data_IF_958840674191
#
_entry.id   IF_958840674191
#
_cell.length_a   1.000
_cell.length_b   1.000
_cell.length_c   1.000
_cell.angle_alpha   90.00
_cell.angle_beta   90.00
_cell.angle_gamma   90.00
#
_symmetry.space_group_name_H-M   'P 1'
#
loop_
_entity.id
_entity.type
_entity.pdbx_description
1 polymer ?
#
# COMPACT_ATOMS: atom_id res chain seq x y z
N UNK A 1 -2.09 12.80 8.87
CA UNK A 1 -2.10 13.00 7.29
C UNK A 1 -0.60 12.02 7.51
N UNK A 2 -0.24 11.38 5.70
CA UNK A 2 0.66 10.59 5.73
C UNK A 2 1.70 11.63 5.02
N UNK A 3 2.61 11.40 4.80
CA UNK A 3 3.89 12.20 4.90
C UNK A 3 5.00 11.60 3.81
N UNK A 4 4.56 11.60 2.44
CA UNK A 4 5.10 10.91 1.65
C UNK A 4 6.12 11.20 0.74
N UNK A 5 7.55 11.30 0.83
CA UNK A 5 8.96 12.06 0.74
C UNK A 5 9.37 11.45 -0.11
N UNK A 6 9.41 9.77 -0.53
CA UNK A 6 9.95 8.94 -1.41
C UNK A 6 8.95 7.68 -1.70
N UNK A 7 9.53 7.04 -2.38
CA UNK A 7 9.10 5.63 -2.79
C UNK A 7 9.65 4.83 -1.80
N UNK A 8 10.42 4.74 -1.09
CA UNK A 8 11.23 3.36 -0.69
C UNK A 8 9.97 3.74 1.21
N UNK A 9 10.87 4.42 2.34
CA UNK A 9 10.70 4.28 3.65
C UNK A 9 9.32 4.82 4.07
N UNK A 10 8.85 5.94 2.96
CA UNK A 10 7.75 6.41 3.39
C UNK A 10 6.44 5.52 3.09
N UNK A 11 6.58 4.51 2.33
CA UNK A 11 5.72 3.03 2.27
C UNK A 11 5.79 1.94 2.76
N UNK A 12 6.90 2.05 3.67
CA UNK A 12 7.31 1.01 4.47
C UNK A 12 6.46 0.22 5.75
N UNK A 13 5.46 1.21 5.93
CA UNK A 13 5.00 0.43 7.24
C UNK A 13 3.21 0.29 6.87
N UNK A 14 3.13 0.29 4.96
CA UNK A 14 2.10 0.46 4.54
C UNK A 14 1.02 1.19 4.87
N UNK A 15 0.87 2.56 5.40
CA UNK A 15 -0.20 3.87 5.83
C UNK A 15 -0.22 4.30 4.12
N UNK A 16 0.56 4.33 3.61
CA UNK A 16 0.61 5.48 2.20
C UNK A 16 0.13 4.36 1.33
N UNK A 17 0.10 2.87 1.15
CA UNK A 17 -0.50 2.69 0.09
C UNK A 17 -1.83 2.29 0.96
N UNK A 18 -2.67 2.03 2.01
CA UNK A 18 -3.87 2.21 2.33
C UNK A 18 -4.20 4.08 1.91
N UNK A 19 -3.91 4.89 1.94
CA UNK A 19 -4.31 6.13 1.88
C UNK A 19 -3.77 6.24 -0.06
N UNK A 20 -3.55 5.13 -0.29
CA UNK A 20 -3.55 5.54 -1.69
C UNK A 20 -4.83 4.94 -2.34
N UNK A 21 -5.49 4.24 -1.95
CA UNK A 21 -6.43 2.89 -1.90
C UNK A 21 -7.92 4.05 -1.41
N UNK A 22 -7.87 4.28 0.08
CA UNK A 22 -8.75 4.81 0.25
C UNK A 22 -9.23 6.62 -0.48
N UNK A 23 -8.10 6.69 -1.10
CA UNK A 23 -8.17 7.50 -2.25
C UNK A 23 -8.98 7.69 -2.89
N UNK A 24 -9.42 6.27 -3.68
CA UNK A 24 -10.19 6.63 -4.75
C UNK A 24 -11.38 5.46 -4.40
N UNK A 25 -11.38 4.65 -2.92
CA UNK A 25 -12.22 4.21 -2.89
C UNK A 25 -12.19 4.07 -1.15
N UNK A 26 -13.03 5.23 -0.68
CA UNK A 26 -13.11 5.53 0.44
C UNK A 26 -14.11 4.78 1.22
N UNK A 27 -14.81 3.91 1.01
CA UNK A 27 -15.67 3.14 1.99
C UNK A 27 -14.65 0.98 1.65
N UNK A 28 -13.73 1.28 1.42
CA UNK A 28 -13.08 -0.09 1.13
C UNK A 28 -12.49 -0.49 2.36
N UNK A 29 -12.31 0.58 3.38
CA UNK A 29 -11.90 -0.07 4.97
C UNK A 29 -11.83 1.09 5.59
N UNK A 30 -12.27 1.00 7.19
CA UNK A 30 -11.65 2.11 8.17
C UNK A 30 -10.32 2.48 8.16
N UNK A 31 -10.25 3.73 7.48
CA UNK A 31 -8.55 3.95 7.74
C UNK A 31 -8.58 4.78 8.56
N UNK A 32 -9.07 5.80 9.80
CA UNK A 32 -9.11 5.77 10.93
C UNK A 32 -8.36 5.00 11.67
N UNK A 33 -8.82 3.49 11.61
CA UNK A 33 -8.41 2.57 12.50
C UNK A 33 -6.78 1.90 12.27
N UNK A 34 -6.49 2.22 11.19
CA UNK A 34 -5.13 1.49 10.85
C UNK A 34 -3.58 2.05 11.75
N UNK A 35 -2.87 1.28 11.84
CA UNK A 35 -1.46 1.32 13.17
C UNK A 35 -0.71 0.91 12.34
N UNK A 36 0.49 2.21 11.93
CA UNK A 36 1.49 2.28 11.60
C UNK A 36 2.52 1.00 12.17
N UNK A 37 2.11 0.46 13.34
CA UNK A 37 3.19 -0.47 13.84
C UNK A 37 3.12 -2.03 13.44
N UNK A 38 1.63 -1.99 12.73
CA UNK A 38 1.40 -3.39 12.11
C UNK A 38 1.07 -3.32 10.73
N UNK A 39 2.68 -3.25 9.71
CA UNK A 39 3.03 -3.31 8.08
C UNK A 39 2.36 -4.07 8.22
N UNK A 40 2.29 -5.50 8.20
CA UNK A 40 1.89 -6.40 7.71
C UNK A 40 0.47 -6.58 7.87
N UNK A 41 -0.52 -5.88 8.40
CA UNK A 41 -2.30 -5.77 8.48
C UNK A 41 -2.64 -4.96 7.55
N UNK A 42 -1.74 -3.43 7.63
CA UNK A 42 -1.63 -2.66 6.60
C UNK A 42 -1.64 -2.44 5.02
N UNK A 43 -0.49 -3.83 5.12
CA UNK A 43 0.13 -4.19 3.42
C UNK A 43 -1.20 -4.72 3.07
N UNK A 44 -1.71 -6.07 3.42
CA UNK A 44 -2.43 -7.30 3.38
C UNK A 44 -3.49 -5.96 3.25
N UNK A 45 -4.35 -5.48 3.76
CA UNK A 45 -5.25 -4.69 3.68
C UNK A 45 -5.19 -3.63 2.36
N UNK A 46 -4.59 -2.96 2.29
CA UNK A 46 -4.16 -2.18 1.09
C UNK A 46 -4.30 -3.28 -0.14
N UNK A 47 -3.38 -4.06 -0.31
CA UNK A 47 -3.43 -4.99 -1.26
C UNK A 47 -4.07 -5.98 -1.93
N UNK A 48 -5.12 -6.53 -0.65
CA UNK A 48 -6.51 -7.27 -1.30
C UNK A 48 -7.36 -5.64 -1.54
N UNK A 49 -7.32 -5.02 -1.17
CA UNK A 49 -8.39 -3.84 -1.13
C UNK A 49 -8.08 -3.38 -3.02
N UNK A 50 -6.88 -3.35 -3.11
CA UNK A 50 -6.16 -2.88 -4.72
C UNK A 50 -6.69 -4.07 -5.47
N UNK A 51 -6.61 -5.15 -4.69
CA UNK A 51 -6.88 -6.52 -5.90
C UNK A 51 -8.92 -6.14 -6.16
N UNK A 52 -9.35 -6.61 -5.25
CA UNK A 52 -10.53 -6.85 -5.19
C UNK A 52 -11.85 -5.35 -5.70
N UNK A 53 -11.22 -3.63 -5.75
CA UNK A 53 -11.88 -3.19 -6.18
C UNK A 53 -11.15 -2.25 -7.61
N UNK A 54 -9.98 -2.33 -7.75
CA UNK A 54 -9.25 -1.85 -8.52
C UNK A 54 -9.02 -2.85 -10.00
N UNK A 55 -8.89 -4.11 -9.66
CA UNK A 55 -8.12 -5.51 -10.41
C UNK A 55 -7.24 -5.35 -9.95
N UNK A 56 -6.36 -4.44 -9.30
CA UNK A 56 -4.52 -4.41 -9.01
C UNK A 56 -4.34 -5.85 -9.08
N UNK A 57 -3.12 -6.47 -9.65
CA UNK A 57 -2.63 -8.02 -9.37
C UNK A 57 -2.11 -7.31 -8.26
N UNK A 58 -1.45 -8.27 -7.39
CA UNK A 58 -0.94 -8.23 -6.43
C UNK A 58 0.85 -8.79 -6.69
N UNK A 59 1.39 -7.41 -7.40
CA UNK A 59 2.89 -7.32 -7.57
C UNK A 59 4.18 -7.29 -6.38
N UNK A 60 3.11 -7.28 -5.21
CA UNK A 60 4.33 -6.76 -3.37
C UNK A 60 3.63 -7.72 -2.94
N UNK A 61 4.73 -8.57 -2.25
CA UNK A 61 3.98 -9.53 -1.07
C UNK A 61 4.69 -8.91 -0.03
N UNK A 62 3.81 -9.22 1.15
CA UNK A 62 3.71 -8.53 2.34
C UNK A 62 4.33 -9.40 3.63
N UNK A 63 4.75 -10.06 3.26
CA UNK A 63 5.24 -11.19 3.76
C UNK A 63 6.68 -10.38 3.82
N UNK A 64 7.47 -10.01 2.24
CA UNK A 64 8.49 -9.72 2.05
C UNK A 64 8.78 -8.46 2.25
N UNK A 65 7.74 -7.26 2.37
CA UNK A 65 7.60 -6.10 2.92
C UNK A 65 8.40 -5.76 4.03
N UNK A 66 7.73 -6.80 5.12
CA UNK A 66 8.09 -6.50 6.52
C UNK A 66 9.48 -6.87 6.74
N UNK A 67 9.85 -8.28 6.11
CA UNK A 67 11.61 -8.48 6.18
C UNK A 67 12.57 -7.40 6.16
N UNK A 68 12.01 -6.53 5.25
CA UNK A 68 12.96 -5.39 4.37
C UNK A 68 13.17 -4.13 5.51
N UNK A 69 14.11 -3.75 5.40
CA UNK A 69 14.74 -2.87 6.04
C UNK A 69 13.90 -1.00 5.54
N UNK A 70 13.36 -1.23 4.08
CA UNK A 70 12.78 -0.47 3.55
C UNK A 70 12.47 -0.88 2.03
N UNK A 71 11.31 -0.93 1.55
CA UNK A 71 10.80 -1.59 0.45
C UNK A 71 11.79 -0.73 -0.85
N UNK A 72 12.26 -1.41 -2.05
CA UNK A 72 13.31 -1.15 -3.14
C UNK A 72 12.60 -0.15 -3.68
N UNK A 73 12.46 0.89 -4.43
CA UNK A 73 11.51 2.05 -4.86
C UNK A 73 11.07 1.88 -6.29
N UNK A 74 12.11 0.85 -6.64
CA UNK A 74 11.47 0.64 -7.94
C UNK A 74 10.39 -0.20 -8.19
N UNK A 75 9.88 -1.20 -6.87
CA UNK A 75 8.99 -1.88 -6.96
C UNK A 75 7.97 -1.66 -6.45
N UNK A 76 8.05 -0.41 -5.15
CA UNK A 76 6.61 0.80 -5.02
C UNK A 76 6.28 1.47 -5.96
N UNK A 77 7.39 2.31 -7.40
CA UNK A 77 6.98 2.92 -8.24
C UNK A 77 6.16 1.90 -9.18
N UNK A 78 6.29 0.67 -9.44
CA UNK A 78 5.97 -0.09 -10.49
C UNK A 78 4.61 -0.25 -9.94
N UNK A 79 4.46 -0.50 -8.72
CA UNK A 79 3.27 -1.29 -8.01
C UNK A 79 2.03 0.03 -8.36
N UNK A 80 2.40 1.06 -7.84
CA UNK A 80 1.68 2.39 -7.75
C UNK A 80 1.20 2.39 -9.35
N UNK A 81 2.35 2.83 -10.73
CA UNK A 81 2.22 2.78 -11.60
C UNK A 81 0.94 1.74 -12.14
N UNK A 82 0.99 0.41 -11.70
CA UNK A 82 0.18 -0.56 -12.14
C UNK A 82 -1.32 -0.17 -11.73
N UNK A 83 -1.42 0.23 -10.09
CA UNK A 83 -2.33 0.16 -9.55
C UNK A 83 -3.29 1.74 -10.68
N UNK A 84 -2.37 2.68 -11.12
CA UNK A 84 -3.19 3.68 -12.03
C UNK A 84 -3.52 2.87 -12.86
N UNK A 85 -2.90 2.03 -13.22
CA UNK A 85 -3.95 1.56 -14.80
C UNK A 85 -4.38 1.01 -14.61
N UNK A 86 -4.90 0.20 -13.16
CA UNK A 86 -6.10 -0.60 -13.37
C UNK A 86 -7.17 0.16 -12.85
N UNK A 87 -7.13 1.20 -12.31
CA UNK A 87 -8.42 1.94 -12.09
C UNK A 87 -9.01 2.33 -13.65
#
# INVERSE_FOLDING_TARGET
GVDIQNFSSSWKDGIAFCALVHRFFPDAFEYSTLNPNKPKDNFQLAFGAAERLAGCPPLLDADDLVRMKEPDWKCVYTYIQEFYRCL
#
